data_IF_693693007754
#
_entry.id   IF_693693007754
#
_cell.length_a   1.000
_cell.length_b   1.000
_cell.length_c   1.000
_cell.angle_alpha   90.00
_cell.angle_beta   90.00
_cell.angle_gamma   90.00
#
_symmetry.space_group_name_H-M   'P 1'
#
loop_
_entity.id
_entity.type
_entity.pdbx_description
1 polymer ?
#
# COMPACT_ATOMS: atom_id res chain seq x y z
N UNK A 1 -4.34 13.66 11.49
CA UNK A 1 -4.09 12.18 11.19
C UNK A 1 -5.22 11.82 9.73
N UNK A 2 -5.84 12.83 9.51
CA UNK A 2 -6.86 13.44 8.32
C UNK A 2 -5.81 13.13 7.44
N UNK A 3 -4.32 13.87 6.81
CA UNK A 3 -3.90 14.11 5.89
C UNK A 3 -3.60 12.90 4.92
N UNK A 4 -3.46 11.59 5.58
CA UNK A 4 -3.15 10.56 4.90
C UNK A 4 -3.87 9.85 4.07
N UNK A 5 -5.11 9.90 4.57
CA UNK A 5 -6.76 9.12 3.71
C UNK A 5 -6.75 9.90 2.00
N UNK A 6 -7.15 11.43 2.86
CA UNK A 6 -7.40 12.21 1.94
C UNK A 6 -5.91 11.74 0.51
N UNK A 7 -4.94 11.91 0.69
CA UNK A 7 -4.13 11.40 -0.33
C UNK A 7 -4.07 10.90 -1.00
N UNK A 8 -4.57 9.52 -0.29
CA UNK A 8 -4.73 8.04 -1.02
C UNK A 8 -6.14 8.35 -1.99
N UNK A 9 -6.81 8.92 -1.35
CA UNK A 9 -8.13 8.86 -1.78
C UNK A 9 -8.54 9.95 -3.07
N UNK A 10 -7.46 10.95 -2.93
CA UNK A 10 -7.65 12.02 -3.96
C UNK A 10 -6.27 11.47 -5.39
N UNK A 11 -5.28 10.64 -4.49
CA UNK A 11 -4.60 9.93 -5.75
C UNK A 11 -5.27 8.90 -6.61
N UNK A 12 -6.21 8.38 -6.24
CA UNK A 12 -6.84 6.84 -6.82
C UNK A 12 -8.00 7.79 -7.25
N UNK A 13 -8.70 8.90 -7.27
CA UNK A 13 -9.53 9.74 -7.95
C UNK A 13 -8.68 10.22 -9.12
N UNK A 14 -7.33 10.51 -9.32
CA UNK A 14 -6.66 11.05 -10.24
C UNK A 14 -6.23 10.18 -11.04
N UNK A 15 -5.48 9.02 -10.60
CA UNK A 15 -4.92 7.75 -11.01
C UNK A 15 -5.36 6.88 -11.96
N UNK A 16 -6.44 6.75 -11.23
CA UNK A 16 -7.51 5.44 -11.48
C UNK A 16 -9.25 6.01 -12.24
N UNK A 17 -9.37 7.36 -11.91
CA UNK A 17 -10.58 8.00 -12.24
C UNK A 17 -11.73 7.14 -11.22
N UNK A 18 -11.39 6.13 -10.40
CA UNK A 18 -12.41 5.94 -9.52
C UNK A 18 -13.01 6.49 -8.04
N UNK A 19 -14.14 6.93 -8.10
CA UNK A 19 -14.87 7.42 -6.90
C UNK A 19 -13.89 6.56 -5.39
N UNK A 20 -13.49 7.10 -4.66
CA UNK A 20 -12.97 6.42 -3.32
C UNK A 20 -12.90 7.15 -2.32
N UNK A 21 -13.49 6.34 -1.23
CA UNK A 21 -13.31 6.69 0.22
C UNK A 21 -12.98 5.80 1.44
N UNK A 22 -11.85 7.21 1.76
CA UNK A 22 -10.85 5.59 2.86
C UNK A 22 -11.09 6.54 4.14
N UNK A 23 -11.31 5.77 5.20
CA UNK A 23 -11.08 6.02 6.10
C UNK A 23 -10.24 5.45 7.12
N UNK A 24 -9.35 5.99 7.75
CA UNK A 24 -8.26 5.57 8.61
C UNK A 24 -8.36 5.78 10.18
N UNK A 25 -7.94 4.71 10.99
CA UNK A 25 -8.14 5.12 12.63
C UNK A 25 -6.52 3.72 12.97
N UNK A 26 -6.32 4.92 14.46
CA UNK A 26 -5.21 4.28 15.14
C UNK A 26 -5.54 4.23 16.24
N UNK A 27 -4.88 3.10 17.30
CA UNK A 27 -4.99 3.46 18.77
C UNK A 27 -3.52 2.64 19.07
N UNK A 28 -3.40 2.72 20.27
CA UNK A 28 -2.15 2.27 21.02
C UNK A 28 -1.96 0.78 20.32
N UNK A 29 -2.48 -0.11 20.22
CA UNK A 29 -2.31 -1.39 19.62
C UNK A 29 -2.78 -1.85 18.18
N UNK A 30 -3.48 -0.83 17.52
CA UNK A 30 -4.39 -1.14 16.58
C UNK A 30 -4.35 -0.21 15.43
N UNK A 31 -4.25 -0.34 14.18
CA UNK A 31 -4.28 0.77 13.19
C UNK A 31 -5.29 -0.27 12.25
N UNK A 32 -6.42 0.40 11.69
CA UNK A 32 -7.43 0.02 11.07
C UNK A 32 -7.65 1.11 10.16
N UNK A 33 -8.78 -0.13 9.14
CA UNK A 33 -9.16 1.09 7.69
C UNK A 33 -10.03 0.27 7.03
N UNK A 34 -11.39 1.39 6.71
CA UNK A 34 -11.90 0.82 5.39
C UNK A 34 -11.87 2.35 4.15
N UNK A 35 -12.29 1.13 3.17
CA UNK A 35 -11.84 1.86 1.71
C UNK A 35 -13.10 1.53 0.95
N UNK A 36 -14.07 2.10 0.69
CA UNK A 36 -15.27 1.93 -0.48
C UNK A 36 -15.12 2.27 -1.83
N UNK A 37 -14.65 1.41 -2.49
CA UNK A 37 -14.65 1.83 -4.24
C UNK A 37 -16.16 2.10 -5.07
N UNK A 38 -16.31 2.86 -6.05
CA UNK A 38 -17.39 2.32 -6.77
C UNK A 38 -16.82 2.44 -8.11
N UNK A 39 -16.98 0.79 -8.50
CA UNK A 39 -16.63 0.23 -9.74
C UNK A 39 -16.91 0.71 -10.69
N UNK A 40 -16.56 0.53 -11.93
CA UNK A 40 -17.24 1.21 -13.15
C UNK A 40 -18.93 0.38 -13.40
N UNK A 41 -19.25 1.27 -13.65
CA UNK A 41 -21.05 0.96 -13.45
C UNK A 41 -21.52 1.14 -14.79
N UNK A 42 -22.13 0.47 -15.35
CA UNK A 42 -22.91 0.60 -16.85
C UNK A 42 -23.82 1.49 -16.84
N UNK A 43 -24.45 2.10 -17.71
CA UNK A 43 -25.41 2.86 -17.62
C UNK A 43 -26.72 2.52 -17.32
N UNK A 44 -27.00 1.22 -17.43
CA UNK A 44 -27.94 1.09 -16.58
C UNK A 44 -28.15 0.36 -15.20
N UNK A 45 -26.82 0.33 -14.44
CA UNK A 45 -26.52 0.26 -13.36
C UNK A 45 -27.26 1.82 -12.17
N UNK A 46 -25.98 2.69 -13.07
CA UNK A 46 -27.03 3.94 -12.85
C UNK A 46 -28.10 4.38 -12.75
N UNK A 47 -28.68 4.26 -14.02
CA UNK A 47 -30.45 4.50 -13.92
C UNK A 47 -31.02 3.46 -12.60
N UNK A 48 -30.49 2.18 -12.36
CA UNK A 48 -31.39 1.68 -11.10
C UNK A 48 -30.93 2.05 -10.05
N UNK A 49 -29.87 2.47 -9.55
CA UNK A 49 -29.48 2.88 -8.50
C UNK A 49 -28.33 4.52 -8.45
N UNK A 50 -29.20 5.80 -8.74
CA UNK A 50 -28.41 6.83 -8.84
C UNK A 50 -27.51 7.21 -7.85
N UNK A 51 -28.12 7.12 -6.64
CA UNK A 51 -27.66 7.66 -5.63
C UNK A 51 -26.79 6.83 -4.56
N UNK A 52 -26.29 6.03 -5.01
CA UNK A 52 -25.97 4.42 -4.45
C UNK A 52 -24.24 5.21 -4.00
N UNK A 53 -23.24 5.97 -4.70
CA UNK A 53 -22.51 6.18 -4.11
C UNK A 53 -22.86 7.60 -3.09
N UNK A 54 -23.32 8.32 -3.04
CA UNK A 54 -23.73 9.40 -2.07
C UNK A 54 -24.09 8.43 -0.87
N UNK A 55 -25.01 7.87 -0.93
CA UNK A 55 -25.73 7.21 0.04
C UNK A 55 -24.52 6.59 0.98
N UNK A 56 -23.55 5.90 0.22
CA UNK A 56 -22.60 5.01 0.93
C UNK A 56 -21.76 5.63 1.38
N UNK A 57 -21.24 6.63 0.65
CA UNK A 57 -20.25 7.44 1.65
C UNK A 57 -21.10 8.83 2.47
N UNK A 58 -22.31 8.86 2.76
CA UNK A 58 -23.16 9.38 3.95
C UNK A 58 -22.97 8.74 4.90
N UNK A 59 -23.27 7.10 4.50
CA UNK A 59 -23.30 6.47 5.28
C UNK A 59 -21.90 5.46 6.70
N UNK A 60 -20.41 5.78 5.28
CA UNK A 60 -19.29 5.50 5.68
C UNK A 60 -18.69 6.55 6.72
N UNK A 61 -19.07 7.71 6.43
CA UNK A 61 -18.79 8.93 7.03
C UNK A 61 -19.36 9.26 8.80
N UNK A 62 -20.40 8.28 9.08
CA UNK A 62 -20.98 8.44 10.32
C UNK A 62 -19.95 7.88 11.31
N UNK A 63 -18.93 6.70 10.55
CA UNK A 63 -18.01 5.65 11.39
C UNK A 63 -17.43 6.30 12.21
N UNK A 64 -16.93 5.83 13.89
CA UNK A 64 -15.80 6.48 14.45
C UNK A 64 -14.72 5.81 14.63
N UNK A 65 -13.76 6.59 15.14
CA UNK A 65 -12.49 6.11 15.03
C UNK A 65 -12.50 5.00 16.22
N UNK A 66 -12.95 4.89 17.00
CA UNK A 66 -13.02 3.70 17.93
C UNK A 66 -13.83 2.72 17.70
N UNK A 67 -14.55 3.16 16.59
CA UNK A 67 -15.60 1.80 15.97
C UNK A 67 -15.03 1.05 15.36
N UNK A 68 -13.70 1.93 14.44
CA UNK A 68 -13.10 1.23 13.74
C UNK A 68 -11.73 0.76 13.83
N UNK A 69 -11.64 0.85 15.11
CA UNK A 69 -10.37 -0.18 15.68
C UNK A 69 -10.74 -1.04 16.98
N UNK A 70 -11.79 -0.68 17.25
CA UNK A 70 -12.63 -1.88 18.56
C UNK A 70 -13.22 -3.16 18.20
N UNK A 71 -13.84 -2.40 16.69
CA UNK A 71 -15.23 -3.79 16.20
C UNK A 71 -14.66 -4.30 15.21
N UNK A 72 -14.86 -5.97 14.91
CA UNK A 72 -14.69 -6.71 13.60
C UNK A 72 -15.29 -5.98 12.40
N UNK A 73 -14.86 -6.52 11.45
CA UNK A 73 -15.10 -5.79 10.06
C UNK A 73 -16.42 -6.28 9.79
N UNK A 74 -17.16 -7.46 9.90
CA UNK A 74 -18.09 -7.88 9.61
C UNK A 74 -19.62 -6.54 10.77
N UNK A 75 -18.80 -6.53 11.60
CA UNK A 75 -20.09 -6.18 12.29
C UNK A 75 -19.90 -4.28 11.98
N UNK A 76 -18.99 -3.90 11.63
CA UNK A 76 -18.52 -2.75 10.92
C UNK A 76 -19.37 -2.65 9.57
N UNK A 77 -18.98 -3.85 8.50
CA UNK A 77 -20.07 -3.93 7.46
C UNK A 77 -21.73 -3.70 7.69
N UNK A 78 -21.70 -4.94 9.07
CA UNK A 78 -23.23 -4.72 9.10
C UNK A 78 -23.80 -3.35 9.82
N UNK A 79 -23.41 -2.60 10.22
CA UNK A 79 -23.61 -1.12 10.91
C UNK A 79 -23.62 -0.15 10.12
N UNK A 80 -22.49 -0.18 9.38
CA UNK A 80 -22.93 0.56 8.15
C UNK A 80 -24.10 0.81 6.72
N UNK A 81 -24.07 -0.74 6.35
CA UNK A 81 -24.73 -1.43 5.16
C UNK A 81 -25.72 -2.08 5.56
N UNK A 82 -26.41 -2.56 6.26
CA UNK A 82 -27.20 -3.61 6.81
C UNK A 82 -28.40 -3.27 5.95
N UNK A 83 -28.39 -2.18 5.10
CA UNK A 83 -30.01 -2.30 4.51
C UNK A 83 -29.47 -1.91 2.99
N UNK A 84 -27.73 -2.08 2.86
CA UNK A 84 -27.63 -2.63 1.34
C UNK A 84 -27.12 -3.95 1.03
N UNK A 85 -26.96 -5.03 -0.59
CA UNK A 85 -27.09 -5.73 -0.60
C UNK A 85 -25.59 -6.35 -0.39
N UNK A 86 -25.07 -6.48 0.75
CA UNK A 86 -24.02 -6.99 1.25
C UNK A 86 -23.31 -8.54 1.04
N UNK A 87 -22.17 -8.85 0.38
CA UNK A 87 -21.70 -9.90 -0.23
C UNK A 87 -20.61 -10.19 0.38
N UNK A 88 -20.16 -10.93 1.74
CA UNK A 88 -18.92 -11.00 2.41
C UNK A 88 -18.43 -12.60 1.92
N UNK A 89 -17.18 -12.50 1.10
CA UNK A 89 -16.39 -13.08 0.62
C UNK A 89 -16.20 -14.28 1.46
N UNK A 90 -15.58 -15.38 1.41
CA UNK A 90 -14.78 -15.93 2.24
C UNK A 90 -13.64 -15.72 2.09
N UNK A 91 -13.03 -15.57 3.85
CA UNK A 91 -11.65 -15.08 4.38
C UNK A 91 -10.30 -15.81 3.73
N UNK A 92 -9.69 -15.06 3.42
CA UNK A 92 -8.41 -15.20 2.43
C UNK A 92 -7.17 -15.29 3.65
N UNK A 93 -6.11 -16.28 4.18
CA UNK A 93 -5.50 -16.27 4.78
C UNK A 93 -4.22 -15.21 4.16
N UNK A 94 -4.26 -13.69 4.90
CA UNK A 94 -2.73 -12.65 4.21
C UNK A 94 -1.85 -13.26 4.88
N UNK A 95 -0.47 -12.71 4.65
CA UNK A 95 0.84 -12.47 5.04
C UNK A 95 1.49 -12.04 4.56
N UNK A 96 2.42 -11.81 5.55
CA UNK A 96 3.67 -10.52 4.85
C UNK A 96 4.32 -11.12 3.51
N UNK A 97 4.48 -10.52 3.15
CA UNK A 97 5.23 -10.93 2.11
C UNK A 97 6.57 -10.07 0.99
N UNK A 98 7.25 -9.40 1.53
CA UNK A 98 8.13 -8.30 0.21
C UNK A 98 8.81 -9.13 -0.70
N UNK A 99 8.83 -8.44 -2.16
CA UNK A 99 9.50 -8.80 -3.31
C UNK A 99 10.92 -8.65 -3.48
N UNK A 100 11.43 -7.85 -2.33
CA UNK A 100 12.81 -7.92 -2.88
C UNK A 100 13.34 -9.15 -2.71
N UNK A 101 14.40 -8.93 -3.27
CA UNK A 101 15.89 -9.67 -4.14
C UNK A 101 17.40 -8.80 -3.82
N UNK A 102 17.89 -9.77 -3.80
CA UNK A 102 19.05 -9.41 -4.27
C UNK A 102 19.59 -8.77 -5.78
N UNK A 103 19.03 -9.55 -6.26
CA UNK A 103 18.95 -8.99 -7.92
C UNK A 103 18.45 -7.78 -8.34
N UNK A 104 16.81 -7.29 -7.32
CA UNK A 104 16.79 -6.26 -7.24
C UNK A 104 17.54 -5.06 -7.32
N UNK A 105 18.31 -5.33 -5.73
CA UNK A 105 19.45 -4.22 -5.01
C UNK A 105 20.36 -4.32 -5.95
N UNK A 106 21.46 -5.11 -7.24
CA UNK A 106 21.94 -5.30 -8.00
C UNK A 106 21.54 -4.31 -9.08
N UNK A 107 20.25 -4.15 -9.06
CA UNK A 107 19.91 -3.53 -10.25
C UNK A 107 19.98 -1.95 -9.68
N UNK A 108 19.90 -1.27 -8.52
CA UNK A 108 20.18 -0.43 -8.02
C UNK A 108 21.64 0.52 -8.09
N UNK A 109 22.63 -0.95 -7.77
CA UNK A 109 24.13 -0.15 -7.60
C UNK A 109 24.13 -0.14 -8.92
N UNK A 110 23.35 -0.96 -9.92
CA UNK A 110 23.98 -0.48 -11.26
C UNK A 110 23.39 0.59 -11.34
N UNK A 111 22.20 1.23 -11.27
CA UNK A 111 21.78 2.85 -11.75
C UNK A 111 22.70 3.85 -10.84
N UNK A 112 23.18 3.46 -10.01
CA UNK A 112 24.21 4.46 -8.95
C UNK A 112 25.59 4.71 -10.02
N UNK A 113 25.86 3.75 -10.67
CA UNK A 113 26.97 3.59 -11.78
C UNK A 113 28.45 2.92 -10.64
N UNK A 114 29.58 2.67 -11.12
CA UNK A 114 30.22 1.85 -10.83
C UNK A 114 31.33 2.92 -10.01
N UNK A 115 31.21 4.23 -9.99
CA UNK A 115 32.57 5.44 -9.22
C UNK A 115 31.47 5.22 -8.05
N UNK A 116 30.25 5.39 -7.89
CA UNK A 116 29.50 5.82 -6.78
C UNK A 116 29.81 4.63 -6.11
N UNK A 117 29.23 3.74 -6.46
CA UNK A 117 29.28 2.39 -5.91
C UNK A 117 30.42 1.87 -5.32
N UNK A 118 31.71 2.21 -5.88
CA UNK A 118 33.05 1.67 -5.35
C UNK A 118 33.21 3.04 -4.02
N UNK A 119 32.63 3.99 -4.48
CA UNK A 119 32.86 5.08 -3.33
C UNK A 119 32.08 5.06 -1.88
N UNK A 120 30.93 4.62 -2.41
CA UNK A 120 30.21 3.74 -0.87
C UNK A 120 30.62 2.56 -0.29
N UNK A 121 31.23 1.64 -1.06
CA UNK A 121 31.71 0.38 -0.71
C UNK A 121 33.27 1.14 -0.07
N UNK A 122 33.83 1.73 -0.35
CA UNK A 122 34.88 2.46 0.53
C UNK A 122 34.83 3.35 1.92
N UNK A 123 33.21 3.74 1.86
CA UNK A 123 33.07 5.21 3.19
C UNK A 123 32.33 3.69 3.90
N UNK A 124 31.98 2.59 3.41
CA UNK A 124 31.41 1.41 4.42
C UNK A 124 32.21 -0.19 4.75
N UNK A 125 33.24 0.58 4.24
CA UNK A 125 34.60 -0.63 4.69
C UNK A 125 34.60 -1.52 4.29
N UNK A 126 34.12 -1.71 2.80
CA UNK A 126 34.31 -3.00 2.32
C UNK A 126 33.32 -3.77 1.70
N UNK A 127 32.15 -3.27 2.65
CA UNK A 127 30.54 -3.94 2.29
C UNK A 127 29.79 -2.86 2.29
N UNK A 128 29.17 -2.91 0.96
CA UNK A 128 28.51 -2.17 0.87
C UNK A 128 26.83 -2.72 1.02
N UNK A 129 26.00 -2.25 2.45
CA UNK A 129 25.17 -2.41 2.52
C UNK A 129 24.18 -1.78 1.92
N UNK A 130 22.93 -2.45 1.63
CA UNK A 130 21.96 -1.93 0.70
C UNK A 130 20.79 -2.83 1.62
N UNK A 131 19.83 -1.85 2.55
CA UNK A 131 18.67 -2.18 3.40
C UNK A 131 17.47 -2.23 1.90
N UNK A 132 16.05 -2.94 2.04
CA UNK A 132 15.09 -2.81 1.88
C UNK A 132 14.27 -1.62 2.97
N UNK A 133 13.67 -0.51 2.17
CA UNK A 133 13.26 0.27 2.94
C UNK A 133 11.68 0.01 3.13
N UNK A 134 11.01 -1.50 2.87
CA UNK A 134 10.04 -2.24 2.86
C UNK A 134 9.76 -3.49 4.26
N UNK A 135 11.00 -3.68 3.86
CA UNK A 135 10.83 -5.27 5.09
C UNK A 135 12.60 -5.36 5.92
N UNK A 136 13.56 -4.07 5.95
CA UNK A 136 14.46 -4.18 6.73
C UNK A 136 14.98 -4.68 6.36
N UNK A 137 15.57 -5.83 5.31
CA UNK A 137 16.35 -7.45 4.84
C UNK A 137 17.28 -5.94 3.99
N UNK A 138 18.82 -6.86 5.26
CA UNK A 138 19.72 -6.08 4.46
C UNK A 138 20.21 -7.15 3.11
N UNK A 139 21.07 -6.48 2.33
CA UNK A 139 21.95 -7.07 1.32
C UNK A 139 23.52 -6.49 0.88
N UNK A 140 24.41 -7.66 1.52
CA UNK A 140 25.20 -7.07 1.46
C UNK A 140 26.48 -7.41 0.31
N UNK A 141 27.17 -6.93 -0.58
CA UNK A 141 27.98 -6.71 -1.77
C UNK A 141 29.64 -5.82 -1.42
N UNK A 142 30.72 -6.77 -1.34
CA UNK A 142 31.69 -6.52 -1.38
C UNK A 142 32.40 -5.98 -3.18
N UNK A 143 33.50 -5.91 -2.61
CA UNK A 143 34.27 -5.01 -4.14
C UNK A 143 34.13 -6.31 -5.31
N UNK A 144 34.05 -7.30 -4.86
CA UNK A 144 34.41 -8.46 -5.84
C UNK A 144 32.70 -8.08 -6.52
N UNK A 145 31.99 -8.67 -5.81
CA UNK A 145 30.20 -8.90 -6.47
C UNK A 145 29.97 -7.38 -7.05
N UNK A 146 30.54 -5.90 -6.32
CA UNK A 146 30.64 -5.04 -7.29
C UNK A 146 30.78 -4.86 -9.06
N UNK A 147 31.92 -5.47 -8.56
CA UNK A 147 33.30 -5.84 -10.33
C UNK A 147 32.26 -6.80 -10.80
N UNK A 148 31.76 -7.90 -10.63
CA UNK A 148 30.68 -8.44 -11.53
C UNK A 148 29.69 -8.26 -11.87
N UNK A 149 29.29 -7.29 -10.65
CA UNK A 149 28.12 -6.14 -11.37
C UNK A 149 28.30 -5.78 -12.85
N UNK A 150 29.18 -5.24 -12.77
CA UNK A 150 29.43 -3.86 -14.17
C UNK A 150 30.59 -4.55 -14.96
N UNK A 151 30.80 -5.82 -15.04
CA UNK A 151 31.60 -6.54 -15.76
C UNK A 151 33.29 -6.29 -15.72
N UNK A 152 33.81 -7.28 -16.81
CA UNK A 152 35.62 -6.61 -16.67
C UNK A 152 35.95 -5.61 -17.68
N UNK A 153 35.07 -4.86 -17.83
CA UNK A 153 35.06 -3.82 -18.78
C UNK A 153 35.49 -2.13 -18.71
N UNK A 154 35.86 -1.42 -16.97
CA UNK A 154 36.29 -1.16 -16.21
C UNK A 154 37.63 -0.80 -15.68
#
# INVERSE_FOLDING_TARGET
>A
MLFRSECLAHYQKQSDQIPTLIKLATNDTHASGILVQLLPQTQQDKDNDPDLWDRLTALTDTIKNSELTDLPADEILYRLYHEEDVVLPDCTPIHFACTCSKEKSMGAIVQLGYNEAMQMLDVQHGDLVLDCGFCGKEYHFDGTAIKAIFGDNF
#
